data_IF_948902692441
#
_entry.id   IF_948902692441
#
_cell.length_a   1.000
_cell.length_b   1.000
_cell.length_c   1.000
_cell.angle_alpha   90.00
_cell.angle_beta   90.00
_cell.angle_gamma   90.00
#
_symmetry.space_group_name_H-M   'P 1'
#
loop_
_entity.id
_entity.type
_entity.pdbx_description
1 polymer ?
#
# COMPACT_ATOMS: atom_id res chain seq x y z
N UNK A 1 45.34 14.34 52.19
CA UNK A 1 46.49 14.18 50.70
C UNK A 1 45.29 13.88 49.78
N UNK A 2 45.82 14.75 48.85
CA UNK A 2 44.67 14.77 47.38
C UNK A 2 44.37 13.91 46.16
N UNK A 3 43.31 13.29 46.29
CA UNK A 3 43.55 12.67 44.58
C UNK A 3 42.52 13.04 43.92
N UNK A 4 42.93 13.77 43.06
CA UNK A 4 41.84 14.37 41.36
C UNK A 4 41.38 12.73 41.02
N UNK A 5 39.88 12.69 40.84
CA UNK A 5 38.95 12.05 39.91
C UNK A 5 39.11 12.21 38.67
N UNK A 6 39.90 11.80 37.69
CA UNK A 6 39.64 12.32 35.88
C UNK A 6 38.80 11.84 35.85
N UNK A 7 37.65 12.54 35.22
CA UNK A 7 36.81 12.07 34.13
C UNK A 7 37.18 11.78 32.95
N UNK A 8 37.33 10.54 32.40
CA UNK A 8 37.30 10.08 31.06
C UNK A 8 35.82 10.06 30.35
N UNK A 9 35.70 10.78 29.40
CA UNK A 9 34.45 10.78 28.63
C UNK A 9 34.58 9.91 27.54
N UNK A 10 34.24 8.83 27.37
CA UNK A 10 34.40 7.63 26.22
C UNK A 10 33.59 8.49 25.34
N UNK A 11 33.47 9.04 24.09
CA UNK A 11 32.96 9.25 22.91
C UNK A 11 32.80 7.74 22.32
N UNK A 12 30.91 7.64 23.03
CA UNK A 12 30.51 6.58 21.92
C UNK A 12 30.28 6.61 20.66
N UNK A 13 30.76 6.16 19.65
CA UNK A 13 30.84 6.61 18.06
C UNK A 13 29.20 6.41 18.19
N UNK A 14 28.50 7.37 16.99
CA UNK A 14 27.15 6.84 16.80
C UNK A 14 26.69 5.73 15.65
N UNK A 15 26.77 4.98 15.64
CA UNK A 15 26.59 3.80 14.55
C UNK A 15 25.45 4.57 13.82
N UNK A 16 25.56 5.65 12.79
CA UNK A 16 24.68 5.96 11.91
C UNK A 16 24.56 5.17 10.67
N UNK A 17 23.36 3.80 10.98
CA UNK A 17 22.78 2.99 9.92
C UNK A 17 22.13 3.84 8.92
N UNK A 18 23.10 4.06 7.60
CA UNK A 18 22.20 4.82 6.76
C UNK A 18 21.36 3.39 5.71
N UNK A 19 20.14 3.49 6.30
CA UNK A 19 18.70 3.22 5.53
C UNK A 19 18.63 3.72 4.40
N UNK A 20 18.90 3.30 3.55
CA UNK A 20 18.86 4.10 1.85
C UNK A 20 17.69 2.59 1.80
N UNK A 21 16.99 3.28 2.28
CA UNK A 21 15.29 2.77 1.89
C UNK A 21 15.46 4.12 0.42
N UNK A 22 16.44 2.68 -0.65
CA UNK A 22 15.80 3.23 -2.47
C UNK A 22 14.32 2.89 -2.21
N UNK A 23 13.71 4.01 -1.99
CA UNK A 23 12.20 3.95 -3.10
C UNK A 23 12.63 3.43 -4.81
N UNK A 24 11.87 1.90 -5.09
CA UNK A 24 11.69 1.50 -6.25
C UNK A 24 12.06 2.70 -7.77
N UNK A 25 12.19 3.20 -7.30
CA UNK A 25 12.29 4.33 -8.75
C UNK A 25 13.04 4.27 -10.08
N UNK A 26 14.35 3.06 -9.43
CA UNK A 26 14.83 3.20 -9.95
C UNK A 26 14.87 1.51 -11.17
N UNK A 27 14.56 1.02 -11.31
CA UNK A 27 13.74 -0.24 -11.97
C UNK A 27 12.75 -0.05 -13.30
N UNK A 28 12.90 -0.56 -13.88
CA UNK A 28 12.24 0.14 -15.07
C UNK A 28 12.13 -1.28 -15.98
N UNK A 29 10.81 -1.47 -17.06
CA UNK A 29 10.63 -2.13 -18.16
C UNK A 29 11.70 -2.25 -19.18
N UNK A 30 12.27 -2.78 -20.27
CA UNK A 30 13.42 -2.86 -21.02
C UNK A 30 12.22 -3.12 -21.96
N UNK A 31 12.27 -2.21 -22.92
CA UNK A 31 11.35 -2.25 -24.18
C UNK A 31 12.33 -2.31 -25.25
N UNK A 32 11.79 -3.47 -26.14
CA UNK A 32 12.51 -4.43 -27.83
C UNK A 32 12.47 -2.88 -28.23
N UNK A 33 13.46 -2.76 -29.41
CA UNK A 33 13.81 -2.32 -30.50
C UNK A 33 13.51 -2.61 -31.78
N UNK A 34 12.75 -2.43 -32.55
CA UNK A 34 13.05 -2.73 -34.09
C UNK A 34 11.75 -3.56 -34.09
N UNK A 35 11.65 -4.28 -35.50
CA UNK A 35 10.28 -4.93 -36.30
C UNK A 35 10.35 -6.06 -35.26
N UNK A 36 11.47 -7.01 -34.91
CA UNK A 36 11.27 -8.41 -34.01
C UNK A 36 10.84 -7.66 -32.58
N UNK A 37 10.66 -6.79 -31.61
CA UNK A 37 10.87 -6.44 -30.35
C UNK A 37 11.45 -7.26 -29.74
N UNK A 38 12.76 -7.41 -29.74
CA UNK A 38 13.69 -8.07 -29.02
C UNK A 38 14.83 -6.92 -28.32
N UNK A 39 14.17 -7.33 -26.93
CA UNK A 39 15.17 -6.56 -26.18
C UNK A 39 16.72 -6.58 -25.90
N UNK A 40 17.53 -5.39 -26.33
CA UNK A 40 18.88 -5.67 -26.35
C UNK A 40 19.82 -5.07 -25.09
N UNK A 41 20.40 -6.07 -24.88
CA UNK A 41 21.68 -6.21 -23.22
C UNK A 41 22.72 -6.41 -23.67
N UNK A 42 24.26 -6.38 -22.65
CA UNK A 42 25.24 -6.97 -23.55
C UNK A 42 25.20 -8.02 -23.62
N UNK A 43 25.98 -8.36 -24.67
CA UNK A 43 26.58 -9.88 -25.10
C UNK A 43 27.12 -10.50 -23.82
N UNK A 44 27.60 -9.73 -22.74
CA UNK A 44 28.21 -10.54 -21.64
C UNK A 44 27.17 -10.88 -20.56
N UNK A 45 26.09 -10.01 -20.08
CA UNK A 45 25.00 -9.89 -19.26
C UNK A 45 24.03 -11.07 -20.21
N UNK A 46 23.58 -10.77 -21.63
CA UNK A 46 23.25 -11.94 -22.04
C UNK A 46 23.88 -13.40 -21.86
N UNK A 47 25.50 -13.47 -21.90
CA UNK A 47 25.72 -14.74 -21.93
C UNK A 47 25.73 -15.29 -20.27
N UNK A 48 25.58 -14.15 -19.28
CA UNK A 48 25.58 -14.58 -17.95
C UNK A 48 24.11 -15.33 -17.52
N UNK A 49 23.28 -14.69 -18.28
CA UNK A 49 21.46 -15.07 -18.12
C UNK A 49 21.21 -16.43 -18.91
N UNK A 50 22.06 -16.56 -19.76
CA UNK A 50 21.66 -17.84 -20.35
C UNK A 50 22.57 -19.09 -19.74
N UNK A 51 23.62 -18.88 -19.23
CA UNK A 51 24.44 -19.68 -18.58
C UNK A 51 23.56 -20.83 -17.81
N UNK A 52 23.25 -19.96 -16.72
CA UNK A 52 22.58 -20.06 -15.50
C UNK A 52 23.45 -20.45 -14.56
N UNK A 53 24.57 -20.01 -14.61
CA UNK A 53 25.37 -20.14 -14.06
C UNK A 53 25.57 -18.93 -12.78
N UNK A 54 25.83 -19.67 -11.17
CA UNK A 54 26.05 -18.64 -10.40
C UNK A 54 27.27 -17.91 -10.42
N UNK A 55 27.59 -16.98 -10.40
CA UNK A 55 28.60 -15.64 -10.69
C UNK A 55 28.72 -15.14 -9.35
N UNK A 56 29.83 -14.87 -8.62
CA UNK A 56 30.39 -13.98 -7.30
C UNK A 56 31.41 -13.38 -7.68
N UNK A 57 31.90 -12.85 -8.66
CA UNK A 57 33.00 -12.35 -8.81
C UNK A 57 32.72 -10.54 -8.62
N UNK A 58 31.46 -10.45 -8.06
CA UNK A 58 31.28 -9.41 -7.17
C UNK A 58 30.31 -10.06 -5.99
N UNK A 59 30.92 -9.79 -4.78
CA UNK A 59 30.51 -10.85 -3.51
C UNK A 59 29.41 -10.15 -2.67
N UNK A 60 27.83 -11.28 -3.35
CA UNK A 60 26.68 -10.40 -2.77
C UNK A 60 25.73 -11.68 -2.13
N UNK A 61 24.77 -11.05 -1.59
CA UNK A 61 23.57 -12.36 -1.24
C UNK A 61 22.33 -12.14 -1.75
N UNK A 62 21.95 -13.00 -2.59
CA UNK A 62 20.36 -12.78 -3.58
C UNK A 62 19.23 -13.74 -2.83
N UNK A 63 17.89 -12.82 -1.94
CA UNK A 63 17.03 -13.87 -1.60
C UNK A 63 15.76 -13.34 -2.61
N UNK A 64 15.88 -14.11 -3.10
CA UNK A 64 13.97 -13.95 -3.67
C UNK A 64 12.91 -13.56 -2.85
N UNK A 65 11.76 -12.94 -3.49
CA UNK A 65 10.97 -12.54 -2.67
C UNK A 65 9.51 -13.76 -3.27
N UNK A 66 8.74 -14.10 -2.59
CA UNK A 66 7.82 -15.42 -3.06
C UNK A 66 6.68 -14.18 -3.35
N UNK A 67 6.03 -14.90 -4.30
CA UNK A 67 4.78 -14.24 -4.74
C UNK A 67 3.76 -13.99 -3.79
N UNK A 68 3.25 -12.58 -3.63
CA UNK A 68 2.31 -12.53 -2.82
C UNK A 68 1.04 -11.89 -3.27
N UNK A 69 -0.55 -11.91 -2.96
CA UNK A 69 -1.50 -11.30 -3.62
C UNK A 69 -1.51 -9.94 -2.82
N UNK A 70 -1.36 -8.99 -3.24
CA UNK A 70 -1.74 -7.76 -2.64
C UNK A 70 -3.24 -7.00 -2.94
N UNK A 71 -3.25 -6.10 -2.01
CA UNK A 71 -4.72 -5.16 -2.14
C UNK A 71 -5.37 -4.95 -3.37
N UNK A 72 -4.29 -4.54 -4.46
CA UNK A 72 -4.55 -4.15 -5.43
C UNK A 72 -4.80 -5.90 -6.88
N UNK A 73 -5.23 -6.77 -5.85
CA UNK A 73 -5.57 -7.71 -7.00
C UNK A 73 -4.32 -8.51 -7.91
N UNK A 74 -2.96 -7.81 -7.63
CA UNK A 74 -1.72 -8.26 -8.27
C UNK A 74 -1.22 -9.38 -7.54
N UNK A 75 -0.28 -10.19 -7.83
CA UNK A 75 0.70 -10.83 -7.07
C UNK A 75 2.00 -10.30 -7.58
N UNK A 76 2.90 -9.91 -6.11
CA UNK A 76 3.93 -9.24 -5.85
C UNK A 76 5.16 -10.06 -5.53
N UNK A 77 5.63 -10.32 -6.66
CA UNK A 77 7.37 -10.94 -6.44
C UNK A 77 8.85 -10.39 -6.37
N UNK A 78 9.75 -10.26 -6.04
CA UNK A 78 11.24 -9.90 -6.15
C UNK A 78 12.37 -11.00 -5.39
N UNK A 79 13.05 -9.48 -4.96
CA UNK A 79 14.33 -9.94 -4.71
C UNK A 79 14.68 -8.95 -3.88
N UNK A 80 15.66 -9.92 -2.72
CA UNK A 80 16.12 -8.40 -1.77
C UNK A 80 17.83 -9.14 -2.25
N UNK A 81 18.86 -8.06 -2.01
CA UNK A 81 19.97 -8.09 -2.12
C UNK A 81 21.00 -7.39 -1.17
N UNK A 82 21.61 -8.16 -0.77
CA UNK A 82 22.72 -7.41 0.14
C UNK A 82 24.47 -7.64 -0.07
N UNK A 83 25.10 -6.02 -0.10
CA UNK A 83 26.51 -6.28 -0.74
C UNK A 83 27.44 -5.67 -0.07
N UNK A 84 28.19 -6.67 0.85
CA UNK A 84 29.15 -5.92 1.77
C UNK A 84 29.66 -4.57 1.30
N UNK A 85 29.60 -3.77 2.06
CA UNK A 85 30.19 -1.91 1.82
C UNK A 85 31.25 -1.93 1.32
N UNK A 86 31.70 -3.01 2.16
CA UNK A 86 33.75 -2.64 1.87
C UNK A 86 34.10 -3.02 0.05
N UNK A 87 33.19 -3.82 -0.65
CA UNK A 87 33.42 -4.47 -2.30
C UNK A 87 32.92 -3.02 -2.98
N UNK A 88 31.79 -2.09 -2.26
CA UNK A 88 31.69 -1.01 -2.95
C UNK A 88 32.35 0.27 -2.09
N UNK A 89 33.56 0.16 -1.87
CA UNK A 89 34.61 1.49 -1.22
C UNK A 89 35.08 1.98 -2.42
N UNK A 90 35.07 3.41 -2.23
CA UNK A 90 35.63 4.47 -3.35
C UNK A 90 34.94 5.16 -3.62
N UNK A 91 35.60 6.68 -4.53
CA UNK A 91 34.78 7.73 -4.81
C UNK A 91 33.34 7.76 -5.50
N UNK A 92 33.22 7.07 -6.31
CA UNK A 92 31.41 7.05 -6.50
C UNK A 92 31.81 5.08 -7.34
N UNK A 93 30.53 4.38 -7.71
CA UNK A 93 30.29 3.54 -8.51
C UNK A 93 28.87 3.67 -9.08
N UNK A 94 28.58 2.36 -10.07
CA UNK A 94 27.12 2.27 -10.24
C UNK A 94 26.82 1.19 -10.43
N UNK A 95 26.07 0.23 -9.76
CA UNK A 95 25.17 -1.13 -9.72
C UNK A 95 24.09 -0.84 -10.68
N UNK A 96 24.09 -1.72 -11.51
CA UNK A 96 23.68 -1.97 -12.75
C UNK A 96 22.92 -3.58 -12.41
N UNK A 97 21.54 -3.54 -12.27
CA UNK A 97 21.03 -4.70 -12.46
C UNK A 97 20.31 -5.27 -13.55
N UNK A 98 20.33 -6.61 -14.51
CA UNK A 98 19.20 -6.67 -14.88
C UNK A 98 18.99 -8.10 -14.82
N UNK A 99 17.33 -8.37 -14.97
CA UNK A 99 16.80 -9.31 -15.16
C UNK A 99 15.91 -9.75 -15.93
N UNK A 100 15.44 -11.17 -15.86
CA UNK A 100 14.25 -10.98 -17.26
C UNK A 100 13.31 -12.26 -16.22
N UNK A 101 12.18 -12.30 -16.74
CA UNK A 101 11.07 -13.32 -15.97
C UNK A 101 10.22 -13.96 -17.23
N UNK A 102 10.33 -15.36 -17.18
CA UNK A 102 9.99 -16.02 -18.37
C UNK A 102 8.51 -17.17 -17.43
N UNK A 103 7.42 -16.99 -18.13
CA UNK A 103 6.38 -18.08 -18.32
C UNK A 103 6.82 -19.36 -18.37
N UNK A 104 6.66 -20.32 -17.43
CA UNK A 104 7.08 -21.85 -17.75
C UNK A 104 5.83 -22.24 -18.57
N UNK A 105 6.70 -22.92 -19.87
CA UNK A 105 5.96 -23.52 -20.82
C UNK A 105 5.06 -22.89 -21.69
N UNK A 106 5.40 -20.81 -21.62
CA UNK A 106 4.69 -20.09 -22.48
C UNK A 106 5.57 -20.18 -23.91
N UNK A 107 5.18 -19.55 -24.85
CA UNK A 107 5.73 -19.41 -26.04
C UNK A 107 5.70 -17.92 -26.24
N UNK A 108 5.38 -16.69 -24.98
CA UNK A 108 6.13 -15.53 -24.84
C UNK A 108 7.29 -15.03 -24.89
N UNK A 109 7.69 -14.00 -25.15
CA UNK A 109 9.50 -13.74 -24.86
C UNK A 109 9.37 -13.50 -23.63
N UNK A 110 10.35 -13.43 -22.95
CA UNK A 110 11.01 -13.06 -21.37
C UNK A 110 10.68 -11.39 -21.72
N UNK A 111 10.12 -11.00 -20.08
CA UNK A 111 9.77 -9.73 -19.64
C UNK A 111 11.47 -9.60 -19.20
N UNK A 112 11.81 -8.74 -19.82
CA UNK A 112 13.48 -7.64 -19.08
C UNK A 112 13.47 -6.18 -18.12
N UNK A 113 14.03 -6.73 -17.35
CA UNK A 113 14.19 -5.41 -16.47
C UNK A 113 15.20 -4.77 -16.07
N UNK A 114 16.18 -3.16 -15.80
CA UNK A 114 16.42 -3.34 -15.33
C UNK A 114 16.70 -2.06 -14.41
N UNK A 115 18.12 -2.31 -13.48
CA UNK A 115 17.74 -0.77 -12.59
C UNK A 115 19.06 -0.66 -12.41
N UNK A 116 19.53 0.73 -12.01
CA UNK A 116 20.61 0.91 -12.03
C UNK A 116 20.40 2.27 -10.26
N UNK A 117 21.31 1.86 -9.93
CA UNK A 117 21.75 2.80 -8.84
C UNK A 117 23.03 3.08 -8.63
N UNK A 118 23.22 4.73 -8.34
CA UNK A 118 24.49 5.13 -8.21
C UNK A 118 25.05 4.42 -6.68
N UNK A 119 26.23 4.26 -6.73
CA UNK A 119 26.78 3.91 -5.06
C UNK A 119 27.45 5.55 -4.74
N UNK A 120 27.31 6.32 -3.71
CA UNK A 120 28.01 7.33 -3.04
C UNK A 120 29.32 6.86 -2.80
N UNK A 121 30.06 7.91 -3.09
CA UNK A 121 31.09 7.58 -2.18
C UNK A 121 31.51 7.05 -0.44
N UNK A 122 32.26 5.88 -0.33
CA UNK A 122 32.54 4.99 0.67
C UNK A 122 33.41 5.09 0.99
N UNK A 123 33.89 5.16 2.16
CA UNK A 123 35.45 4.99 2.52
C UNK A 123 36.14 3.55 2.87
N UNK A 124 37.44 3.64 2.83
CA UNK A 124 37.72 2.40 2.75
C UNK A 124 37.87 1.87 4.02
N UNK A 125 37.46 0.41 4.08
CA UNK A 125 37.04 -0.61 5.37
C UNK A 125 35.90 0.24 5.89
N UNK A 126 34.66 0.58 5.40
CA UNK A 126 33.50 0.46 5.57
C UNK A 126 32.81 -1.05 5.85
N UNK A 127 31.97 -1.10 7.01
CA UNK A 127 31.71 -2.01 7.58
C UNK A 127 29.79 -1.83 7.21
N UNK A 128 29.73 -2.97 7.13
CA UNK A 128 28.14 -2.80 6.86
C UNK A 128 27.33 -3.44 5.51
N UNK A 129 26.15 -3.46 5.40
CA UNK A 129 25.78 -4.41 4.19
C UNK A 129 25.01 -3.30 3.20
N UNK A 130 25.46 -3.18 2.14
CA UNK A 130 24.30 -2.40 1.15
C UNK A 130 22.59 -2.98 0.95
N UNK A 131 21.81 -3.06 1.31
CA UNK A 131 20.40 -3.41 0.93
C UNK A 131 19.92 -2.78 -0.10
N UNK A 132 19.73 -3.57 -1.39
CA UNK A 132 19.31 -3.50 -2.86
C UNK A 132 17.74 -4.58 -2.91
N UNK A 133 16.82 -3.71 -3.74
CA UNK A 133 15.76 -4.39 -3.95
C UNK A 133 15.20 -4.16 -5.43
N UNK A 134 14.64 -5.26 -5.79
CA UNK A 134 13.70 -4.81 -6.79
C UNK A 134 12.39 -6.25 -6.88
N UNK A 135 11.12 -5.44 -8.05
CA UNK A 135 10.13 -6.35 -8.01
C UNK A 135 9.59 -6.42 -8.96
N UNK A 136 8.78 -7.52 -9.29
CA UNK A 136 7.10 -7.09 -10.73
C UNK A 136 6.09 -7.85 -10.15
N UNK A 137 5.23 -6.98 -10.79
CA UNK A 137 3.67 -7.89 -10.85
C UNK A 137 3.45 -9.23 -11.72
N UNK A 138 2.72 -9.85 -11.22
CA UNK A 138 2.14 -11.07 -11.59
C UNK A 138 0.64 -11.70 -12.00
N UNK A 139 0.33 -12.24 -12.82
CA UNK A 139 -0.60 -13.32 -13.07
C UNK A 139 -0.37 -14.49 -12.43
N UNK A 140 -1.62 -15.60 -12.35
CA UNK A 140 -1.55 -16.50 -11.86
C UNK A 140 -0.42 -17.35 -12.87
N UNK A 141 0.37 -18.31 -12.52
CA UNK A 141 1.56 -19.05 -13.03
C UNK A 141 2.62 -19.49 -12.81
N UNK A 142 3.67 -20.49 -13.49
CA UNK A 142 5.12 -20.35 -12.58
C UNK A 142 5.48 -19.79 -13.99
N UNK A 143 6.93 -19.05 -13.01
CA UNK A 143 7.82 -18.22 -13.62
C UNK A 143 9.25 -18.58 -13.70
N UNK A 144 9.86 -18.44 -14.33
CA UNK A 144 11.49 -18.76 -14.34
C UNK A 144 12.16 -17.50 -14.10
N UNK A 145 13.29 -16.80 -13.22
CA UNK A 145 14.04 -15.59 -13.10
C UNK A 145 15.19 -15.83 -13.27
N UNK A 146 15.90 -15.26 -14.22
CA UNK A 146 17.42 -15.22 -14.37
C UNK A 146 17.48 -13.91 -13.82
N UNK A 147 18.64 -13.12 -13.32
CA UNK A 147 19.18 -12.26 -12.16
C UNK A 147 20.62 -11.68 -12.63
N UNK A 148 21.24 -10.94 -12.90
CA UNK A 148 22.05 -10.65 -12.39
C UNK A 148 22.22 -8.93 -11.82
N UNK A 149 23.35 -8.89 -11.60
CA UNK A 149 24.21 -7.56 -10.73
C UNK A 149 25.51 -7.38 -11.60
N UNK A 150 25.86 -6.15 -11.68
CA UNK A 150 27.35 -5.93 -11.92
C UNK A 150 27.80 -4.53 -11.98
N UNK A 151 29.16 -4.27 -11.36
CA UNK A 151 29.31 -2.79 -11.08
C UNK A 151 30.21 -2.44 -12.52
N UNK A 152 30.86 -1.12 -12.33
CA UNK A 152 31.46 -0.42 -13.41
C UNK A 152 32.66 -0.61 -13.35
N UNK A 153 33.39 -2.03 -12.99
CA UNK A 153 34.28 -2.75 -13.10
C UNK A 153 34.31 -3.96 -13.72
N UNK A 154 32.92 -4.17 -14.49
CA UNK A 154 32.32 -5.77 -14.72
C UNK A 154 32.92 -6.86 -13.84
N UNK A 155 32.31 -6.41 -12.32
CA UNK A 155 32.38 -7.73 -11.56
C UNK A 155 31.01 -8.36 -11.05
N UNK A 156 30.57 -9.28 -11.66
CA UNK A 156 29.32 -10.03 -11.90
C UNK A 156 28.89 -10.80 -10.70
N UNK A 157 27.38 -10.02 -10.08
CA UNK A 157 26.78 -11.55 -9.01
C UNK A 157 25.68 -12.07 -9.92
N UNK A 158 25.48 -13.16 -9.77
CA UNK A 158 24.18 -13.72 -10.86
C UNK A 158 23.56 -14.87 -9.21
N UNK A 159 22.32 -14.83 -9.72
CA UNK A 159 21.20 -15.72 -9.36
C UNK A 159 19.86 -16.04 -10.32
N UNK A 160 19.32 -17.56 -9.92
CA UNK A 160 18.26 -18.14 -10.85
C UNK A 160 17.37 -18.34 -9.94
N UNK A 161 16.11 -18.36 -10.52
CA UNK A 161 15.15 -19.06 -9.35
C UNK A 161 13.35 -19.23 -9.86
N UNK A 162 12.97 -20.27 -9.30
CA UNK A 162 11.36 -20.16 -9.41
C UNK A 162 10.65 -19.02 -8.57
N UNK A 163 9.45 -19.01 -9.20
CA UNK A 163 8.16 -18.24 -8.54
C UNK A 163 6.92 -18.72 -9.12
N UNK A 164 6.65 -19.23 -8.00
CA UNK A 164 4.47 -20.06 -8.35
C UNK A 164 4.19 -18.67 -7.42
N UNK A 165 2.89 -18.24 -8.63
CA UNK A 165 1.72 -17.21 -8.02
C UNK A 165 0.29 -18.00 -8.21
N UNK A 166 0.33 -18.35 -7.43
CA UNK A 166 -1.29 -19.08 -7.25
C UNK A 166 -2.26 -18.48 -6.46
N UNK A 167 -3.81 -18.41 -6.75
CA UNK A 167 -4.39 -18.62 -5.67
C UNK A 167 -4.76 -19.88 -5.06
N UNK A 168 -5.01 -19.69 -3.86
CA UNK A 168 -5.51 -21.09 -3.23
C UNK A 168 -7.09 -21.09 -3.39
N UNK A 169 -7.47 -22.61 -3.54
CA UNK A 169 -8.41 -22.82 -4.10
C UNK A 169 -9.65 -22.40 -3.68
N UNK A 170 -9.63 -21.96 -2.20
CA UNK A 170 -11.10 -20.84 -2.14
C UNK A 170 -10.95 -19.74 -2.53
N UNK A 171 -10.10 -19.07 -3.13
CA UNK A 171 -9.65 -17.76 -4.12
C UNK A 171 -10.61 -17.72 -5.45
N UNK A 172 -10.69 -18.82 -6.15
CA UNK A 172 -10.36 -18.94 -7.66
C UNK A 172 -11.20 -17.98 -8.50
N UNK A 173 -12.21 -17.44 -7.55
CA UNK A 173 -13.84 -16.52 -8.54
C UNK A 173 -12.82 -15.39 -7.95
N UNK A 174 -11.88 -15.01 -7.40
CA UNK A 174 -11.23 -13.45 -7.63
C UNK A 174 -10.76 -13.17 -8.99
N UNK A 175 -11.35 -11.91 -9.41
CA UNK A 175 -10.66 -11.09 -10.77
C UNK A 175 -9.57 -10.76 -10.64
N UNK A 176 -9.15 -11.67 -10.84
CA UNK A 176 -7.04 -11.22 -11.29
C UNK A 176 -6.91 -9.65 -12.22
N UNK A 177 -6.29 -8.50 -11.98
CA UNK A 177 -5.74 -7.08 -12.87
C UNK A 177 -4.62 -7.58 -13.81
N UNK A 178 -4.04 -8.77 -13.14
CA UNK A 178 -3.40 -9.22 -14.34
C UNK A 178 -3.70 -10.54 -14.65
N UNK A 179 -4.31 -10.98 -16.03
CA UNK A 179 -4.28 -12.23 -16.65
C UNK A 179 -3.02 -13.14 -16.27
N UNK A 180 -3.35 -14.71 -15.88
CA UNK A 180 -2.62 -15.52 -16.44
C UNK A 180 -1.64 -15.51 -17.16
N UNK A 181 0.07 -15.35 -16.56
CA UNK A 181 0.70 -15.46 -17.40
C UNK A 181 1.15 -13.90 -17.81
N UNK A 182 0.62 -13.58 -17.22
CA UNK A 182 1.21 -11.96 -17.40
C UNK A 182 1.89 -11.75 -16.41
N UNK A 183 3.04 -10.93 -16.66
CA UNK A 183 4.02 -9.95 -16.30
C UNK A 183 4.15 -8.34 -16.25
N UNK A 184 4.25 -7.54 -15.36
CA UNK A 184 4.43 -6.14 -15.66
C UNK A 184 5.37 -5.50 -14.76
N UNK A 185 5.80 -4.49 -14.94
CA UNK A 185 6.88 -3.42 -13.88
C UNK A 185 5.47 -3.01 -12.33
N UNK A 186 6.43 -3.39 -10.88
CA UNK A 186 5.55 -3.34 -10.26
C UNK A 186 4.98 -1.42 -10.34
N UNK A 187 3.43 -1.28 -9.99
CA UNK A 187 3.59 0.30 -9.47
C UNK A 187 4.42 0.93 -8.53
N UNK A 188 5.03 1.83 -8.70
CA UNK A 188 5.75 2.57 -7.85
C UNK A 188 5.04 3.71 -7.28
N UNK A 189 3.96 4.21 -7.81
CA UNK A 189 3.56 5.71 -7.24
C UNK A 189 2.02 4.68 -6.53
N UNK A 190 2.22 4.76 -5.24
CA UNK A 190 0.83 4.38 -4.05
C UNK A 190 -0.41 5.78 -4.19
N UNK A 191 0.45 6.64 -4.71
CA UNK A 191 -0.86 8.24 -4.64
C UNK A 191 -0.73 8.28 -6.55
N UNK A 192 -0.76 7.19 -7.40
CA UNK A 192 -0.79 8.32 -9.07
C UNK A 192 -2.24 7.90 -9.12
N UNK A 193 -2.68 8.93 -10.09
CA UNK A 193 -4.14 9.23 -10.31
C UNK A 193 -4.45 8.18 -11.18
N UNK A 194 -5.72 7.71 -10.44
CA UNK A 194 -6.46 6.56 -11.64
C UNK A 194 -6.54 6.92 -12.82
N UNK A 195 -6.81 6.24 -13.41
CA UNK A 195 -7.54 6.04 -15.44
C UNK A 195 -8.40 6.50 -15.40
N UNK A 196 -8.98 7.65 -16.24
CA UNK A 196 -10.16 7.95 -16.46
C UNK A 196 -11.55 6.64 -16.07
N UNK A 197 -12.69 6.47 -15.60
CA UNK A 197 -13.47 5.10 -15.41
C UNK A 197 -14.85 5.46 -16.16
N UNK A 198 -15.02 4.89 -17.37
CA UNK A 198 -16.37 5.11 -18.21
C UNK A 198 -17.44 4.87 -17.29
N UNK A 199 -18.20 5.61 -17.07
CA UNK A 199 -19.21 5.46 -16.02
C UNK A 199 -20.59 5.34 -16.74
N UNK A 200 -21.94 4.31 -15.62
CA UNK A 200 -22.61 4.21 -15.78
C UNK A 200 -23.79 5.02 -16.53
N UNK A 201 -24.31 5.13 -17.78
CA UNK A 201 -25.05 6.20 -18.06
C UNK A 201 -26.56 6.17 -17.21
N UNK A 202 -26.95 5.07 -16.02
CA UNK A 202 -27.81 4.84 -15.49
C UNK A 202 -27.36 4.94 -13.76
N UNK A 203 -26.39 4.85 -13.62
CA UNK A 203 -25.81 4.92 -12.06
C UNK A 203 -25.80 6.41 -11.93
N UNK A 204 -25.62 6.79 -11.01
CA UNK A 204 -25.37 7.96 -10.83
C UNK A 204 -25.33 8.22 -8.62
N UNK A 205 -24.41 7.34 -8.15
CA UNK A 205 -24.32 6.98 -7.11
C UNK A 205 -23.15 8.50 -6.56
N UNK A 206 -23.78 8.28 -5.01
CA UNK A 206 -23.02 9.68 -4.27
C UNK A 206 -22.51 8.68 -3.07
N UNK A 207 -21.22 8.40 -3.03
CA UNK A 207 -20.68 8.21 -2.03
C UNK A 207 -20.08 8.67 -1.06
N UNK A 208 -19.93 8.61 0.53
CA UNK A 208 -19.31 9.41 1.42
C UNK A 208 -18.36 8.44 1.83
N UNK A 209 -16.95 9.06 2.16
CA UNK A 209 -15.96 7.94 2.71
C UNK A 209 -15.00 8.97 3.92
N UNK A 210 -15.29 8.20 4.93
CA UNK A 210 -13.98 8.69 5.97
C UNK A 210 -13.00 7.70 6.03
N UNK A 211 -12.08 7.85 5.91
CA UNK A 211 -10.76 6.72 5.95
C UNK A 211 -9.78 7.35 6.89
N UNK A 212 -9.53 6.94 8.07
CA UNK A 212 -8.46 6.82 9.29
C UNK A 212 -6.95 6.50 8.64
N UNK A 213 -6.00 7.49 8.03
CA UNK A 213 -4.77 6.85 8.27
C UNK A 213 -4.74 6.97 8.98
N UNK A 214 -4.21 6.09 9.70
CA UNK A 214 -3.26 5.63 10.87
C UNK A 214 -2.66 3.96 10.97
N UNK A 215 -1.75 3.96 11.65
CA UNK A 215 -0.91 2.61 11.95
C UNK A 215 -1.68 1.55 12.44
N UNK A 216 -1.42 0.48 11.89
CA UNK A 216 -2.36 -0.91 12.88
C UNK A 216 -2.08 -0.59 14.44
N UNK A 217 -0.81 -0.47 14.24
CA UNK A 217 -0.21 -0.05 16.17
C UNK A 217 0.00 1.50 16.21
N UNK A 218 -0.72 2.15 17.38
CA UNK A 218 -1.31 3.03 17.57
C UNK A 218 0.49 3.94 18.24
N UNK A 219 1.32 3.14 18.16
CA UNK A 219 2.33 3.56 19.23
C UNK A 219 3.61 3.55 18.32
N UNK A 220 3.27 2.75 16.43
CA UNK A 220 4.39 3.00 15.80
C UNK A 220 4.45 4.81 15.19
N UNK A 221 5.75 4.47 14.67
CA UNK A 221 6.29 6.21 14.42
C UNK A 221 5.89 6.53 13.05
N UNK A 222 5.43 5.44 11.85
CA UNK A 222 5.27 5.71 10.60
C UNK A 222 3.99 4.72 10.06
N UNK A 223 3.52 5.12 8.97
CA UNK A 223 3.07 4.27 8.27
C UNK A 223 3.55 3.66 7.68
N UNK A 224 3.25 1.58 7.53
CA UNK A 224 3.78 0.47 6.52
C UNK A 224 3.28 0.97 5.77
N UNK A 225 4.43 0.70 4.28
CA UNK A 225 3.93 0.56 2.70
C UNK A 225 2.44 -0.05 2.64
N UNK A 226 2.33 -1.41 3.08
CA UNK A 226 1.53 -2.52 3.19
C UNK A 226 0.25 -2.46 3.47
N UNK A 227 0.45 -1.35 4.51
CA UNK A 227 -1.12 -0.99 5.61
C UNK A 227 -1.62 0.24 4.82
N UNK A 228 -0.65 1.05 4.25
CA UNK A 228 -1.21 2.25 3.27
C UNK A 228 -1.51 1.62 1.90
N UNK A 229 -1.08 0.75 1.54
CA UNK A 229 -1.26 0.28 0.11
C UNK A 229 -3.07 -0.31 0.59
N UNK A 230 -3.50 -1.04 1.52
CA UNK A 230 -4.53 -1.77 1.67
C UNK A 230 -5.88 -0.18 1.75
N UNK A 231 -5.37 0.78 2.71
CA UNK A 231 -6.26 1.80 2.43
C UNK A 231 -6.34 2.36 0.98
N UNK A 232 -5.54 2.45 0.38
CA UNK A 232 -5.44 3.39 -0.72
C UNK A 232 -6.32 2.47 -2.26
N UNK A 233 -5.82 1.09 -2.01
CA UNK A 233 -6.85 -0.19 -2.61
C UNK A 233 -8.29 -0.06 -2.24
N UNK A 234 -8.86 0.40 -1.14
CA UNK A 234 -10.49 0.77 -0.80
C UNK A 234 -10.65 1.67 -1.46
N UNK A 235 -9.98 3.21 -1.38
CA UNK A 235 -10.02 4.37 -2.20
C UNK A 235 -10.24 3.73 -3.85
N UNK A 236 -9.42 2.85 -4.09
CA UNK A 236 -9.03 3.03 -5.61
C UNK A 236 -10.55 2.03 -6.17
N UNK A 237 -11.24 1.00 -5.38
CA UNK A 237 -12.13 0.32 -5.28
C UNK A 237 -13.77 1.35 -5.76
N UNK A 238 -13.54 2.57 -4.97
CA UNK A 238 -14.60 3.38 -5.10
C UNK A 238 -14.45 4.12 -6.25
N UNK A 239 -13.51 5.01 -6.21
CA UNK A 239 -12.75 5.52 -7.15
C UNK A 239 -13.16 4.80 -9.15
N UNK A 240 -12.88 3.42 -8.84
CA UNK A 240 -13.38 2.54 -10.38
C UNK A 240 -14.23 2.09 -10.60
N UNK A 241 -15.75 2.40 -9.16
CA UNK A 241 -16.36 1.77 -9.66
C UNK A 241 -17.37 2.52 -10.44
N UNK A 242 -18.09 2.03 -12.03
CA UNK A 242 -18.77 2.71 -13.04
C UNK A 242 -20.15 3.21 -12.36
N UNK A 243 -20.89 3.02 -11.34
CA UNK A 243 -21.91 3.38 -11.20
C UNK A 243 -21.78 4.56 -10.10
N UNK A 244 -20.49 5.01 -9.15
CA UNK A 244 -20.25 6.21 -8.50
C UNK A 244 -19.92 6.82 -9.63
N UNK A 245 -20.71 8.17 -9.24
CA UNK A 245 -20.81 9.47 -10.01
C UNK A 245 -20.01 10.65 -9.16
N UNK A 246 -20.45 10.48 -8.04
CA UNK A 246 -19.91 11.68 -7.12
C UNK A 246 -19.29 10.83 -6.20
N UNK A 247 -18.21 11.47 -5.78
CA UNK A 247 -17.53 10.78 -4.36
C UNK A 247 -16.89 11.85 -3.08
N UNK A 248 -17.10 11.80 -1.77
CA UNK A 248 -16.62 12.85 -1.21
C UNK A 248 -15.63 11.98 0.03
N UNK A 249 -14.21 12.29 -0.05
CA UNK A 249 -13.36 11.67 0.74
C UNK A 249 -12.95 12.66 1.84
N UNK A 250 -12.85 12.29 3.38
CA UNK A 250 -12.78 12.70 3.79
C UNK A 250 -11.18 12.10 5.12
N UNK A 251 -10.49 12.40 4.54
CA UNK A 251 -9.32 11.48 5.25
C UNK A 251 -8.70 11.97 6.73
N UNK A 252 -8.79 11.31 7.48
CA UNK A 252 -8.29 11.86 9.33
C UNK A 252 -7.05 10.93 9.62
N UNK A 253 -6.64 11.27 10.53
CA UNK A 253 -5.39 10.42 11.48
C UNK A 253 -6.26 10.61 12.85
N UNK A 254 -6.42 9.30 13.57
CA UNK A 254 -6.80 9.55 15.04
C UNK A 254 -5.73 9.59 16.19
N UNK A 255 -4.34 8.99 15.63
CA UNK A 255 -3.44 9.88 16.62
C UNK A 255 -3.37 11.08 16.58
N UNK A 256 -2.95 11.82 15.29
CA UNK A 256 -3.61 13.32 14.74
C UNK A 256 -4.45 14.11 15.51
N UNK A 257 -5.79 13.75 15.46
CA UNK A 257 -7.13 13.79 16.56
C UNK A 257 -7.88 14.87 15.07
N UNK A 258 -6.86 14.82 13.72
CA UNK A 258 -7.83 16.10 12.69
C UNK A 258 -7.84 15.05 11.51
N UNK A 259 -8.84 16.29 10.84
CA UNK A 259 -8.61 15.87 8.89
C UNK A 259 -7.84 16.12 8.98
N UNK A 260 -7.16 15.74 7.57
CA UNK A 260 -5.98 15.61 7.01
C UNK A 260 -6.02 16.36 5.76
N UNK A 261 -7.27 15.50 4.98
CA UNK A 261 -7.44 15.88 3.47
C UNK A 261 -8.92 16.01 3.50
N UNK A 262 -9.41 16.92 2.77
CA UNK A 262 -10.67 16.87 2.35
C UNK A 262 -10.91 17.16 0.98
N UNK A 263 -12.17 16.48 0.35
CA UNK A 263 -12.86 16.14 -1.29
C UNK A 263 -14.25 16.04 -1.12
N UNK A 264 -15.01 17.65 -1.68
CA UNK A 264 -15.93 16.94 -1.42
C UNK A 264 -17.07 17.16 -2.68
N UNK A 265 -17.70 16.26 -2.94
CA UNK A 265 -18.87 16.04 -4.22
C UNK A 265 -17.77 16.00 -5.75
N UNK A 266 -16.84 15.57 -5.74
CA UNK A 266 -16.21 15.10 -7.14
C UNK A 266 -16.31 14.28 -7.56
N UNK A 267 -16.17 14.08 -9.05
CA UNK A 267 -16.18 13.01 -10.40
C UNK A 267 -14.99 11.85 -9.91
N UNK A 268 -13.69 12.61 -9.41
CA UNK A 268 -12.45 11.37 -9.29
C UNK A 268 -11.74 12.52 -8.00
N UNK A 269 -11.04 11.12 -7.09
CA UNK A 269 -10.68 10.99 -6.36
C UNK A 269 -9.28 11.89 -6.38
N UNK A 270 -8.84 12.97 -6.07
CA UNK A 270 -7.63 13.57 -6.15
C UNK A 270 -6.20 12.91 -5.57
N UNK A 271 -5.63 11.36 -5.72
CA UNK A 271 -4.58 10.82 -5.28
C UNK A 271 -3.43 11.44 -5.05
N UNK A 272 -2.90 12.22 -5.99
CA UNK A 272 -1.76 13.30 -5.78
C UNK A 272 -1.83 13.84 -4.29
N UNK A 273 -3.10 14.85 -4.46
CA UNK A 273 -3.14 15.34 -3.36
C UNK A 273 -3.39 15.04 -2.23
N UNK A 274 -3.71 13.84 -2.12
CA UNK A 274 -4.26 12.71 -0.84
C UNK A 274 -2.73 12.54 -0.25
N UNK A 275 -1.74 12.26 -1.19
CA UNK A 275 -0.55 11.61 -0.59
C UNK A 275 0.13 12.77 -0.37
N UNK A 276 0.31 13.71 -0.78
CA UNK A 276 0.99 15.15 -0.69
C UNK A 276 0.69 15.41 1.05
N UNK A 277 -0.65 15.37 1.53
CA UNK A 277 -1.98 15.49 2.77
C UNK A 277 -1.14 14.23 3.83
N UNK A 278 -1.02 13.21 3.23
CA UNK A 278 -0.01 12.31 4.21
C UNK A 278 1.21 12.48 4.60
N UNK A 279 2.27 13.03 3.04
CA UNK A 279 3.50 13.76 3.74
C UNK A 279 3.46 14.41 5.07
N UNK A 280 2.60 15.48 4.95
CA UNK A 280 2.56 16.35 6.77
C UNK A 280 2.19 15.32 7.48
N UNK A 281 1.47 14.27 7.66
CA UNK A 281 1.51 13.35 9.04
C UNK A 281 3.29 13.25 9.95
N UNK A 282 2.86 13.73 11.50
CA UNK A 282 4.10 13.60 12.07
C UNK A 282 3.89 12.35 13.59
N UNK A 283 4.12 11.28 12.57
CA UNK A 283 3.87 9.68 13.70
C UNK A 283 4.71 9.99 14.17
N UNK A 284 4.77 9.20 15.83
CA UNK A 284 5.52 9.06 16.92
C UNK A 284 6.00 10.44 17.27
N UNK A 285 5.16 11.74 17.68
CA UNK A 285 5.24 12.54 17.97
C UNK A 285 3.85 13.34 18.77
N UNK A 286 4.01 13.10 20.16
CA UNK A 286 2.73 13.86 20.90
C UNK A 286 2.76 15.59 21.19
N UNK A 287 1.51 15.71 20.87
CA UNK A 287 1.97 17.35 21.23
C UNK A 287 1.34 17.67 22.59
N UNK A 288 1.93 18.13 23.73
CA UNK A 288 1.89 18.26 25.05
C UNK A 288 0.49 18.74 25.34
N UNK A 289 -0.27 18.86 24.46
CA UNK A 289 -1.65 19.64 24.82
C UNK A 289 -2.79 18.73 24.70
N UNK A 290 -2.09 17.66 23.68
CA UNK A 290 -2.92 16.38 24.08
C UNK A 290 -2.55 15.14 25.03
N UNK A 291 -1.71 15.76 25.98
CA UNK A 291 -1.78 15.09 26.94
C UNK A 291 -2.24 15.20 28.25
N UNK A 292 -2.57 16.13 28.21
CA UNK A 292 -3.67 17.20 29.47
C UNK A 292 -4.68 16.73 28.81
N UNK A 293 -5.00 16.43 27.93
CA UNK A 293 -6.66 16.15 27.35
C UNK A 293 -7.06 14.60 26.90
N UNK A 294 -7.39 13.98 28.47
CA UNK A 294 -7.50 12.76 29.51
C UNK A 294 -9.10 11.85 27.39
N UNK A 295 -9.22 12.98 27.47
CA UNK A 295 -10.49 12.21 26.26
C UNK A 295 -10.76 12.99 25.12
N UNK A 296 -9.83 13.48 24.59
CA UNK A 296 -9.78 14.28 23.03
C UNK A 296 -9.92 13.31 21.84
N UNK A 297 -9.43 12.51 21.84
CA UNK A 297 -9.33 11.21 20.81
C UNK A 297 -10.80 10.62 21.15
N UNK A 298 -12.00 10.48 21.88
CA UNK A 298 -13.37 9.94 21.85
C UNK A 298 -14.11 11.77 21.55
N UNK A 299 -13.83 12.48 21.91
CA UNK A 299 -14.24 13.48 21.56
C UNK A 299 -14.01 14.24 20.29
N UNK A 300 -12.87 13.99 19.34
CA UNK A 300 -12.56 14.13 18.00
C UNK A 300 -13.60 13.12 17.09
N UNK A 301 -13.76 12.05 17.55
CA UNK A 301 -14.15 11.11 16.56
C UNK A 301 -15.44 11.49 16.84
N UNK A 302 -16.22 11.79 17.86
CA UNK A 302 -17.69 11.78 18.19
C UNK A 302 -17.98 13.21 17.33
N UNK A 303 -17.37 14.20 16.98
CA UNK A 303 -17.74 15.31 16.58
C UNK A 303 -17.87 15.06 15.08
N UNK A 304 -16.25 14.40 14.96
CA UNK A 304 -16.45 13.95 13.32
C UNK A 304 -17.80 13.45 12.55
N UNK A 305 -18.06 12.39 13.46
CA UNK A 305 -19.12 11.28 13.34
C UNK A 305 -20.21 12.22 13.00
N UNK A 306 -20.84 13.29 13.97
CA UNK A 306 -21.78 14.33 14.11
C UNK A 306 -21.71 15.09 12.77
N UNK A 307 -20.18 16.04 12.72
CA UNK A 307 -20.33 16.84 11.57
C UNK A 307 -20.12 16.35 10.09
N UNK A 308 -20.05 14.92 9.88
CA UNK A 308 -20.15 14.60 8.35
C UNK A 308 -21.56 13.72 8.13
N UNK A 309 -21.83 13.38 9.17
CA UNK A 309 -23.67 12.64 9.67
C UNK A 309 -24.57 13.56 9.31
N UNK A 310 -24.82 15.03 9.91
CA UNK A 310 -25.41 16.24 9.72
C UNK A 310 -25.51 17.05 8.32
N UNK A 311 -24.39 16.62 7.41
CA UNK A 311 -23.85 17.27 6.52
C UNK A 311 -24.99 17.56 5.55
N UNK A 312 -25.56 18.73 4.88
CA UNK A 312 -26.93 18.59 4.15
C UNK A 312 -26.86 18.08 2.90
N UNK A 313 -25.63 17.99 2.68
CA UNK A 313 -25.94 16.79 1.44
C UNK A 313 -25.67 15.54 1.62
N UNK A 314 -26.81 14.44 1.48
CA UNK A 314 -26.77 13.28 2.30
C UNK A 314 -26.30 12.22 0.72
N UNK A 315 -24.91 11.49 1.25
CA UNK A 315 -24.58 10.83 0.31
C UNK A 315 -25.82 9.31 0.18
N UNK A 316 -25.72 8.60 -1.14
CA UNK A 316 -26.51 7.37 -0.89
C UNK A 316 -25.51 6.44 0.13
N UNK A 317 -24.89 6.12 0.52
CA UNK A 317 -23.52 5.81 1.10
C UNK A 317 -22.99 6.38 2.33
N UNK A 318 -22.64 5.73 3.39
CA UNK A 318 -21.46 6.33 4.40
C UNK A 318 -20.79 5.31 4.35
N UNK A 319 -19.25 5.47 3.83
CA UNK A 319 -18.32 4.41 4.53
C UNK A 319 -17.03 4.33 5.22
N UNK A 320 -17.64 4.14 6.35
CA UNK A 320 -15.86 4.06 7.22
C UNK A 320 -14.64 3.01 6.74
N UNK A 321 -13.51 3.53 6.65
CA UNK A 321 -12.34 2.89 6.42
C UNK A 321 -11.14 3.20 7.08
N UNK A 322 -10.44 1.97 7.74
CA UNK A 322 -8.94 1.86 8.29
C UNK A 322 -8.87 0.73 9.46
N UNK A 323 -7.66 1.09 10.43
CA UNK A 323 -7.12 0.08 11.18
C UNK A 323 -8.47 0.60 12.25
N UNK A 324 -8.34 -0.50 13.26
CA UNK A 324 -9.00 -0.56 14.57
C UNK A 324 -9.12 0.66 15.37
N UNK A 325 -9.85 1.51 15.80
CA UNK A 325 -9.73 2.43 16.68
C UNK A 325 -9.95 2.13 17.86
N UNK A 326 -9.13 1.58 19.04
CA UNK A 326 -9.30 1.08 20.47
C UNK A 326 -9.42 1.92 20.93
N UNK A 327 -10.19 2.71 21.66
CA UNK A 327 -10.37 4.05 22.32
C UNK A 327 -10.27 3.36 24.05
N UNK A 328 -10.18 3.93 25.10
CA UNK A 328 -10.85 3.46 26.29
C UNK A 328 -12.21 3.54 26.56
N UNK A 329 -12.70 4.62 25.97
CA UNK A 329 -14.41 4.50 25.87
C UNK A 329 -14.67 4.75 25.00
N UNK A 330 -15.97 4.09 24.82
CA UNK A 330 -16.59 4.23 23.11
C UNK A 330 -17.46 5.77 22.61
N UNK A 331 -18.03 5.84 21.72
CA UNK A 331 -18.29 7.24 21.63
C UNK A 331 -20.21 7.43 21.93
N UNK A 332 -20.17 8.79 22.79
CA UNK A 332 -21.32 8.36 23.71
C UNK A 332 -22.71 8.79 22.49
N UNK A 333 -23.45 7.76 23.53
CA UNK A 333 -24.77 7.41 22.82
C UNK A 333 -25.73 8.20 22.55
N UNK A 334 -25.45 9.70 23.60
CA UNK A 334 -26.24 10.84 23.56
C UNK A 334 -26.16 11.45 22.05
N UNK A 335 -24.82 11.54 21.29
CA UNK A 335 -24.83 12.16 20.56
C UNK A 335 -24.73 11.36 18.81
N UNK A 336 -24.58 10.06 19.36
CA UNK A 336 -25.34 8.98 18.38
C UNK A 336 -26.43 9.32 18.18
N UNK A 337 -27.50 9.57 19.59
CA UNK A 337 -28.70 9.94 19.28
C UNK A 337 -28.82 10.91 18.21
N UNK A 338 -28.40 12.50 18.58
CA UNK A 338 -28.44 13.40 18.01
C UNK A 338 -28.58 13.17 16.42
N UNK A 339 -27.67 12.42 15.68
CA UNK A 339 -27.77 12.20 14.10
C UNK A 339 -28.94 11.44 13.57
N UNK A 340 -29.49 10.85 14.76
CA UNK A 340 -30.75 10.61 14.34
C UNK A 340 -30.67 9.03 13.39
N UNK A 341 -31.76 8.47 13.13
CA UNK A 341 -31.96 7.52 12.09
C UNK A 341 -31.50 7.73 10.57
N UNK A 342 -30.43 7.55 9.80
CA UNK A 342 -30.03 7.95 8.78
C UNK A 342 -30.75 6.93 7.64
N UNK A 343 -31.44 7.96 6.49
CA UNK A 343 -31.88 7.90 5.46
C UNK A 343 -30.64 7.11 4.38
N UNK A 344 -30.05 6.73 4.96
CA UNK A 344 -28.60 5.89 4.03
C UNK A 344 -28.02 4.82 4.52
N UNK A 345 -27.55 3.70 4.19
CA UNK A 345 -26.44 2.83 4.88
C UNK A 345 -25.22 3.51 5.12
N UNK A 346 -25.13 2.61 6.31
CA UNK A 346 -23.36 2.91 6.87
C UNK A 346 -22.94 1.45 6.90
N UNK A 347 -21.46 1.54 6.45
CA UNK A 347 -20.40 0.49 6.56
C UNK A 347 -19.32 0.87 6.97
N UNK A 348 -18.66 -0.27 7.35
CA UNK A 348 -17.36 0.03 7.93
C UNK A 348 -16.23 -0.96 6.97
N UNK A 349 -15.10 -0.86 6.80
CA UNK A 349 -14.33 -1.42 5.99
C UNK A 349 -13.37 -1.67 7.21
N UNK A 350 -13.09 -2.61 8.28
CA UNK A 350 -12.13 -2.49 9.73
C UNK A 350 -10.93 -3.16 8.56
N UNK A 351 -10.25 -2.24 8.46
CA UNK A 351 -8.45 -2.79 8.14
C UNK A 351 -8.16 -3.30 9.21
N UNK A 352 -7.84 -4.53 9.55
CA UNK A 352 -7.18 -5.28 10.76
C UNK A 352 -6.24 -6.37 9.77
N UNK A 353 -5.10 -6.33 10.31
CA UNK A 353 -3.92 -6.93 9.80
C UNK A 353 -3.48 -8.59 10.90
N UNK A 354 -4.06 -8.04 11.80
CA UNK A 354 -3.89 -9.19 12.67
C UNK A 354 -5.14 -9.82 13.51
N UNK A 355 -6.63 -10.25 12.78
CA UNK A 355 -7.53 -10.14 13.30
C UNK A 355 -7.81 -11.30 14.32
N UNK A 356 -6.89 -12.27 14.60
CA UNK A 356 -6.49 -13.17 15.70
C UNK A 356 -6.40 -12.25 17.12
N UNK A 357 -5.32 -11.37 17.02
CA UNK A 357 -5.13 -11.24 18.10
C UNK A 357 -5.96 -10.10 18.31
N UNK A 358 -6.41 -8.63 17.77
CA UNK A 358 -7.89 -8.10 18.01
C UNK A 358 -9.36 -8.26 17.69
N UNK A 359 -9.75 -8.91 18.06
CA UNK A 359 -11.33 -9.62 17.74
C UNK A 359 -12.27 -8.54 18.21
N UNK A 360 -12.11 -8.19 19.15
CA UNK A 360 -12.53 -7.14 19.86
C UNK A 360 -13.64 -6.10 18.71
N UNK A 361 -14.83 -5.30 18.62
CA UNK A 361 -14.90 -4.26 18.18
C UNK A 361 -14.66 -2.86 18.30
N UNK A 362 -14.46 -2.25 18.02
CA UNK A 362 -13.60 -0.79 18.04
C UNK A 362 -14.57 0.55 18.00
N UNK A 363 -14.30 1.65 18.42
CA UNK A 363 -15.25 2.53 18.51
C UNK A 363 -15.91 2.98 17.22
N UNK A 364 -15.49 3.30 16.24
CA UNK A 364 -16.02 3.61 14.86
C UNK A 364 -17.10 2.47 14.56
N UNK A 365 -16.58 0.75 15.15
CA UNK A 365 -17.67 -0.21 14.43
C UNK A 365 -18.83 -0.41 15.75
N UNK A 366 -18.82 0.35 17.24
CA UNK A 366 -19.83 0.87 18.13
C UNK A 366 -20.60 1.63 17.36
N UNK A 367 -19.97 2.68 17.14
CA UNK A 367 -20.83 4.09 16.51
C UNK A 367 -22.05 3.47 14.95
N UNK A 368 -21.27 2.22 14.32
CA UNK A 368 -21.61 2.01 13.61
C UNK A 368 -22.83 1.16 13.50
N UNK A 369 -22.65 0.07 14.13
CA UNK A 369 -23.94 -0.62 14.73
C UNK A 369 -25.18 -0.01 15.82
N UNK A 370 -24.27 1.05 16.21
CA UNK A 370 -25.75 2.13 16.12
C UNK A 370 -26.69 2.47 15.36
N UNK A 371 -26.39 3.03 14.35
CA UNK A 371 -26.75 3.48 13.10
C UNK A 371 -27.15 2.63 12.01
N UNK A 372 -27.01 1.11 12.89
CA UNK A 372 -27.47 -0.04 12.10
C UNK A 372 -27.01 -0.07 10.85
N UNK A 373 -25.60 0.24 10.94
CA UNK A 373 -24.22 -0.16 9.75
C UNK A 373 -24.08 -1.45 9.80
N UNK A 374 -23.00 -1.61 8.93
CA UNK A 374 -22.77 -3.03 9.02
C UNK A 374 -21.10 -3.28 8.95
N UNK A 375 -20.80 -3.73 9.00
CA UNK A 375 -19.20 -3.79 9.58
C UNK A 375 -18.57 -5.14 8.43
N UNK A 376 -17.57 -4.62 7.88
CA UNK A 376 -16.56 -6.07 7.22
C UNK A 376 -15.04 -5.90 7.56
N UNK A 377 -14.76 -6.89 8.08
CA UNK A 377 -13.54 -7.14 8.57
C UNK A 377 -11.98 -7.75 7.51
N UNK A 378 -11.39 -6.15 6.99
CA UNK A 378 -10.46 -6.39 5.78
C UNK A 378 -9.11 -6.91 6.40
N UNK A 379 -8.91 -8.15 6.20
CA UNK A 379 -7.39 -8.56 6.65
C UNK A 379 -6.38 -8.91 5.55
N UNK A 380 -7.06 -9.58 4.73
CA UNK A 380 -6.37 -10.07 3.47
C UNK A 380 -7.42 -9.25 1.68
N UNK A 381 -6.53 -9.60 0.85
CA UNK A 381 -7.24 -8.93 -0.03
C UNK A 381 -8.74 -9.86 -0.82
N UNK A 382 -8.87 -10.73 -0.41
CA UNK A 382 -10.04 -10.98 -0.79
C UNK A 382 -11.09 -10.61 -0.14
N UNK A 383 -10.56 -10.38 1.21
CA UNK A 383 -11.99 -9.89 2.21
C UNK A 383 -12.64 -8.47 1.54
N UNK A 384 -11.36 -7.75 1.06
CA UNK A 384 -11.83 -6.35 0.42
C UNK A 384 -12.81 -6.70 -0.98
N UNK A 385 -12.53 -7.30 -1.49
CA UNK A 385 -13.19 -8.11 -3.09
C UNK A 385 -14.75 -8.19 -2.62
N UNK A 386 -14.97 -8.96 -1.48
CA UNK A 386 -15.83 -9.85 -1.06
C UNK A 386 -17.13 -8.91 -0.29
N UNK A 387 -16.18 -8.09 0.32
CA UNK A 387 -16.78 -6.85 1.28
C UNK A 387 -17.14 -5.86 0.28
N UNK A 388 -16.33 -5.11 -0.88
CA UNK A 388 -17.32 -4.29 -2.04
C UNK A 388 -18.14 -4.82 -2.40
N UNK A 389 -18.17 -6.00 -3.30
CA UNK A 389 -18.75 -6.41 -3.66
C UNK A 389 -20.43 -6.36 -2.87
N UNK A 390 -20.64 -6.97 -1.79
CA UNK A 390 -21.70 -6.59 -0.79
C UNK A 390 -22.26 -5.53 -0.72
N UNK A 391 -21.38 -4.25 -0.12
CA UNK A 391 -21.69 -2.96 -0.01
C UNK A 391 -22.34 -2.85 -1.11
N UNK A 392 -21.58 -3.00 -3.01
CA UNK A 392 -22.18 -2.20 -3.60
C UNK A 392 -23.79 -2.79 -4.02
N UNK A 393 -23.73 -3.77 -3.26
CA UNK A 393 -24.93 -5.13 -3.72
C UNK A 393 -25.93 -4.23 -3.60
N UNK A 394 -26.13 -3.86 -2.12
CA UNK A 394 -26.81 -3.22 -0.50
C UNK A 394 -27.26 -1.82 -1.07
N UNK A 395 -25.98 -0.63 -1.29
CA UNK A 395 -26.40 0.53 -1.81
C UNK A 395 -27.28 0.67 -3.01
N UNK A 396 -27.15 -0.39 -3.92
CA UNK A 396 -28.24 -0.49 -5.28
C UNK A 396 -29.28 -0.82 -5.10
N UNK A 397 -29.29 -1.98 -3.88
CA UNK A 397 -31.00 -2.66 -3.69
C UNK A 397 -31.60 -1.28 -3.14
N UNK A 398 -31.13 -0.66 -2.13
CA UNK A 398 -31.23 0.14 -1.05
C UNK A 398 -32.04 1.66 -2.04
N UNK A 399 -31.33 2.23 -2.99
CA UNK A 399 -31.93 3.18 -3.90
C UNK A 399 -32.89 3.01 -4.58
N UNK A 400 -33.00 1.58 -5.37
CA UNK A 400 -34.08 1.35 -6.07
C UNK A 400 -35.17 1.16 -5.48
N UNK A 401 -35.15 0.63 -3.77
CA UNK A 401 -36.28 0.73 -2.73
C UNK A 401 -36.50 1.72 -2.61
N UNK A 402 -35.89 3.14 -2.43
CA UNK A 402 -36.94 4.53 -2.43
C UNK A 402 -37.23 4.58 -3.56
N UNK A 403 -36.59 4.88 -5.03
CA UNK A 403 -37.01 5.48 -6.03
C UNK A 403 -38.45 4.81 -6.25
N UNK A 404 -38.49 3.14 -5.77
CA UNK A 404 -39.48 2.94 -6.20
C UNK A 404 -40.64 3.30 -5.22
N UNK A 405 -40.43 3.44 -3.69
CA UNK A 405 -41.49 4.15 -3.03
C UNK A 405 -41.64 5.38 -3.05
N UNK A 406 -40.87 5.94 -3.51
CA UNK A 406 -41.02 7.59 -4.29
C UNK A 406 -41.93 7.57 -5.07
N UNK A 407 -42.14 6.72 -6.34
CA UNK A 407 -43.04 6.62 -7.37
C UNK A 407 -44.27 5.86 -6.93
N UNK A 408 -44.60 5.43 -5.65
CA UNK A 408 -45.73 4.57 -5.55
C UNK A 408 -46.31 5.92 -4.46
N UNK A 409 -46.18 7.60 -4.13
CA UNK A 409 -46.22 7.91 -3.05
C UNK A 409 -46.61 9.06 -4.21
N UNK A 410 -46.95 9.24 -5.76
CA UNK A 410 -47.06 10.19 -6.53
C UNK A 410 -48.23 9.44 -7.12
#
# INVERSE_FOLDING_TARGET
MSRKAGFSIARAGMAVGLLWCGSMRAQSLMHGSGPTGTVRIFNTDSAVLESQDERKDLPCAVVPVKARLGFDLRFHAGYEVSVPLRELAGNEDMLTMVFRVKLEGGKEAPVYFSQKISVPAIEDGAKGEAYLRGGFDLGEGNYHVDWLMRDRTERVCSSYWEVEAMLPPKDKDLAMVIPAGGIRAIEQQPFKEEPPVTRDPEGTLNVKVLVNFAPQNARAATLKPFDTAALISILRSVAREPRITKVSVVAFNMQEQRVIYRQDNVEQIDFPALGDALDSLKLGTVDLNRLGNKHGDVRFLTKLIADECSSPQQPDALIFAGPKVMLEEGVPSETLKQVGDLTYPVFYMNYNAFPQQVPWRDAIGTAVKHLKGYEYTISRPRDLWFAWTEIMSRIVKLRYGRAASAASTQ
#
